data_IF_621143129473
#
_entry.id   IF_621143129473
#
_cell.length_a   1.000
_cell.length_b   1.000
_cell.length_c   1.000
_cell.angle_alpha   90.00
_cell.angle_beta   90.00
_cell.angle_gamma   90.00
#
_symmetry.space_group_name_H-M   'P 1'
#
loop_
_entity.id
_entity.type
_entity.pdbx_description
1 polymer ?
#
# COMPACT_ATOMS: atom_id res chain seq x y z
N UNK A 1 16.54 -10.14 6.04
CA UNK A 1 16.01 -8.70 5.58
C UNK A 1 15.82 -8.97 4.17
N UNK A 2 14.75 -8.68 3.68
CA UNK A 2 14.09 -8.59 2.10
C UNK A 2 14.61 -7.02 1.81
N UNK A 3 15.19 -6.66 0.74
CA UNK A 3 14.94 -5.39 0.25
C UNK A 3 13.58 -5.02 -0.45
N UNK A 4 13.11 -4.18 -0.43
CA UNK A 4 12.32 -3.45 -1.53
C UNK A 4 12.15 -3.55 -3.01
N UNK A 5 11.75 -4.32 -3.46
CA UNK A 5 12.19 -4.28 -4.83
C UNK A 5 11.44 -3.67 -6.26
N UNK A 6 10.83 -2.52 -5.78
CA UNK A 6 10.82 -1.20 -6.34
C UNK A 6 11.28 0.07 -6.31
N UNK A 7 12.22 0.04 -4.89
CA UNK A 7 12.96 0.75 -4.30
C UNK A 7 14.49 0.57 -3.88
N UNK A 8 14.65 -0.67 -3.66
CA UNK A 8 15.92 -1.68 -2.98
C UNK A 8 16.14 -0.89 -1.81
N UNK A 9 15.27 -0.18 -0.84
CA UNK A 9 15.40 0.03 0.61
C UNK A 9 15.17 -1.19 1.33
N UNK A 10 15.45 -1.59 2.61
CA UNK A 10 15.29 -2.37 3.48
C UNK A 10 14.19 -2.53 3.79
N UNK A 11 12.97 -3.57 3.84
CA UNK A 11 11.56 -3.81 4.20
C UNK A 11 11.74 -3.87 6.01
N UNK A 12 11.42 -2.52 6.65
CA UNK A 12 11.78 -2.66 8.27
C UNK A 12 10.34 -2.39 8.71
N UNK A 13 8.97 -2.47 7.98
CA UNK A 13 7.95 -2.80 8.38
C UNK A 13 7.53 -4.15 7.38
N UNK A 14 7.14 -5.22 8.32
CA UNK A 14 7.00 -6.15 7.15
C UNK A 14 5.20 -6.44 7.40
N UNK A 15 4.99 -5.86 6.63
CA UNK A 15 3.36 -5.48 6.20
C UNK A 15 3.25 -5.85 4.93
N UNK A 16 2.37 -7.30 4.17
CA UNK A 16 2.16 -7.59 2.53
C UNK A 16 1.39 -6.02 2.17
N UNK A 17 1.07 -6.38 0.99
CA UNK A 17 0.40 -5.57 0.40
C UNK A 17 -1.00 -5.89 0.00
N UNK A 18 -1.20 -6.89 0.27
CA UNK A 18 -2.66 -7.39 0.76
C UNK A 18 -3.17 -7.53 1.78
N UNK A 19 -2.03 -6.46 3.18
CA UNK A 19 -2.87 -6.59 4.82
C UNK A 19 -3.18 -5.14 4.29
N UNK A 20 -2.54 -4.47 3.58
CA UNK A 20 -2.97 -3.08 3.29
C UNK A 20 -3.59 -2.32 2.70
N UNK A 21 -3.70 -3.16 1.83
CA UNK A 21 -5.37 -3.17 0.68
C UNK A 21 -6.11 -3.37 1.66
N UNK A 22 -5.96 -4.36 2.34
CA UNK A 22 -7.30 -4.73 3.15
C UNK A 22 -8.09 -3.29 4.19
N UNK A 23 -6.72 -2.41 4.69
CA UNK A 23 -7.00 -1.53 5.18
C UNK A 23 -7.68 -0.11 4.59
N UNK A 24 -6.91 0.00 3.39
CA UNK A 24 -7.20 1.02 2.28
C UNK A 24 -9.05 0.42 1.77
N UNK A 25 -9.05 -0.30 1.39
CA UNK A 25 -10.44 -0.99 0.82
C UNK A 25 -11.60 -0.49 1.67
N UNK A 26 -11.05 -1.15 3.01
CA UNK A 26 -12.16 -1.12 4.25
C UNK A 26 -12.41 0.71 4.48
N UNK A 27 -11.68 1.47 4.23
CA UNK A 27 -11.67 3.11 4.51
C UNK A 27 -12.37 3.51 3.38
N UNK A 28 -12.19 2.89 1.78
CA UNK A 28 -12.34 3.25 0.87
C UNK A 28 -13.87 2.85 0.88
N UNK A 29 -15.07 1.81 1.06
CA UNK A 29 -15.44 1.18 1.32
C UNK A 29 -16.72 2.50 1.47
N UNK A 30 -16.75 2.88 2.93
CA UNK A 30 -17.10 3.64 3.76
C UNK A 30 -17.40 5.09 3.14
N UNK A 31 -16.54 5.76 1.95
CA UNK A 31 -16.20 7.02 1.39
C UNK A 31 -16.49 6.92 -0.08
N UNK A 32 -16.05 5.69 -0.69
CA UNK A 32 -16.49 5.66 -2.27
C UNK A 32 -16.17 4.44 -2.74
N UNK A 33 -17.53 3.37 -2.01
CA UNK A 33 -17.70 1.60 -2.28
C UNK A 33 -17.59 1.72 -3.78
N UNK A 34 -17.59 2.29 -4.46
CA UNK A 34 -17.71 1.43 -5.72
C UNK A 34 -15.94 1.74 -6.34
N UNK A 35 -14.86 2.02 -5.60
CA UNK A 35 -13.88 2.15 -6.05
C UNK A 35 -12.79 0.76 -5.30
N UNK A 36 -13.82 -0.06 -4.58
CA UNK A 36 -12.86 -1.02 -4.08
C UNK A 36 -12.49 -1.87 -5.28
N UNK A 37 -13.45 -2.22 -5.65
CA UNK A 37 -13.32 -3.00 -6.83
C UNK A 37 -11.92 -2.93 -8.08
N UNK A 38 -11.81 -1.75 -7.90
CA UNK A 38 -10.63 -0.79 -8.87
C UNK A 38 -9.42 -0.44 -8.32
N UNK A 39 -9.57 -0.15 -6.98
CA UNK A 39 -8.18 -0.78 -5.68
C UNK A 39 -7.70 -2.06 -5.93
N UNK A 40 -8.28 -3.08 -5.90
CA UNK A 40 -8.01 -4.57 -6.03
C UNK A 40 -7.24 -4.67 -7.33
N UNK A 41 -7.80 -4.18 -8.25
CA UNK A 41 -7.20 -4.64 -9.75
C UNK A 41 -5.88 -4.08 -9.93
N UNK A 42 -5.79 -2.38 -9.15
CA UNK A 42 -4.67 -1.53 -9.17
C UNK A 42 -3.68 -2.39 -8.21
N UNK A 43 -3.72 -3.35 -7.63
CA UNK A 43 -2.84 -3.55 -6.78
C UNK A 43 -2.26 -4.74 -7.45
N UNK A 44 -3.02 -5.77 -8.06
CA UNK A 44 -2.52 -6.71 -8.99
C UNK A 44 -1.27 -6.30 -9.90
N UNK A 45 -1.62 -5.21 -10.55
CA UNK A 45 -0.74 -4.25 -11.76
C UNK A 45 0.99 -4.42 -10.81
N UNK A 46 1.19 -4.39 -8.98
CA UNK A 46 2.45 -4.65 -8.54
C UNK A 46 2.77 -5.52 -7.44
N UNK A 47 1.28 -6.76 -7.24
CA UNK A 47 1.50 -7.88 -6.46
C UNK A 47 2.67 -8.72 -7.07
N UNK A 48 3.11 -8.80 -6.13
CA UNK A 48 4.58 -9.88 -6.34
C UNK A 48 4.67 -10.65 -5.18
N UNK A 49 3.75 -12.11 -5.36
CA UNK A 49 4.05 -13.49 -4.28
C UNK A 49 5.62 -13.67 -3.94
N UNK A 50 7.02 -13.05 -3.63
CA UNK A 50 7.97 -13.51 -3.53
C UNK A 50 8.61 -12.87 -2.55
N UNK A 51 9.71 -13.29 -2.11
CA UNK A 51 10.88 -12.99 -0.96
C UNK A 51 10.74 -13.36 -0.13
N UNK A 52 12.11 -13.32 0.98
CA UNK A 52 12.45 -14.28 1.96
C UNK A 52 11.93 -13.73 3.29
N UNK A 53 11.44 -12.37 3.61
CA UNK A 53 10.59 -11.60 4.65
C UNK A 53 9.04 -11.81 4.57
N UNK A 54 8.48 -12.84 5.56
CA UNK A 54 7.37 -12.86 6.08
C UNK A 54 6.51 -11.78 6.66
N UNK A 55 5.06 -11.32 6.27
CA UNK A 55 4.12 -10.51 6.38
C UNK A 55 3.69 -11.04 8.35
N UNK A 56 3.94 -9.90 9.19
CA UNK A 56 3.80 -10.78 10.71
C UNK A 56 2.37 -10.87 10.80
N UNK A 57 1.25 -10.34 9.77
CA UNK A 57 -0.31 -10.00 9.87
C UNK A 57 -0.41 -11.18 8.93
N UNK A 58 0.01 -11.95 8.16
CA UNK A 58 -0.94 -13.27 7.59
C UNK A 58 0.04 -14.63 7.53
N UNK A 59 1.50 -13.75 7.43
CA UNK A 59 2.69 -14.50 6.85
C UNK A 59 2.72 -14.83 5.79
N UNK A 60 2.00 -14.54 4.58
CA UNK A 60 2.41 -14.10 3.20
C UNK A 60 4.06 -13.56 2.65
N UNK A 61 4.43 -13.85 1.35
CA UNK A 61 6.03 -13.60 1.56
C UNK A 61 5.70 -11.87 0.94
N UNK A 62 6.77 -10.60 1.52
CA UNK A 62 6.78 -9.56 1.40
C UNK A 62 8.10 -9.14 0.10
N UNK A 63 7.96 -8.16 -0.74
CA UNK A 63 8.78 -8.38 -1.85
C UNK A 63 8.64 -6.59 -2.26
N UNK A 64 7.67 -5.83 -1.94
CA UNK A 64 7.29 -4.58 -1.59
C UNK A 64 6.81 -4.20 -0.35
N UNK A 65 7.79 -3.01 -0.01
CA UNK A 65 7.46 -2.29 1.32
C UNK A 65 5.77 -1.23 1.14
N UNK A 66 5.54 -0.85 2.55
CA UNK A 66 4.30 -0.53 3.03
C UNK A 66 4.42 0.90 2.17
N UNK A 67 5.37 1.77 2.26
CA UNK A 67 5.34 2.84 1.47
C UNK A 67 5.48 2.33 -0.52
N UNK A 68 6.02 2.12 -1.03
CA UNK A 68 6.19 2.24 -2.37
C UNK A 68 4.55 1.36 -2.39
N UNK A 69 4.03 0.71 -2.01
CA UNK A 69 2.20 0.29 -2.03
C UNK A 69 1.55 1.49 -1.90
N UNK A 70 1.55 1.79 -0.50
CA UNK A 70 0.76 3.51 -0.96
C UNK A 70 0.91 4.28 -1.54
N UNK A 71 2.35 4.60 -1.77
CA UNK A 71 2.26 5.88 -2.91
C UNK A 71 1.88 5.29 -4.24
N UNK A 72 2.09 4.09 -4.95
CA UNK A 72 0.96 3.60 -6.09
C UNK A 72 -0.26 3.60 -5.73
N UNK A 73 -1.01 3.28 -4.27
CA UNK A 73 -2.50 3.69 -4.64
C UNK A 73 -2.65 5.35 -4.34
N UNK A 74 -1.58 5.76 -3.69
CA UNK A 74 -2.19 7.06 -3.55
C UNK A 74 -2.09 8.38 -5.20
N UNK A 75 -0.94 8.24 -6.20
CA UNK A 75 -0.97 8.24 -7.36
C UNK A 75 -2.16 7.95 -8.61
N UNK A 76 -2.62 6.58 -7.74
CA UNK A 76 -3.85 6.18 -8.71
C UNK A 76 -5.35 7.33 -8.31
N UNK A 77 -5.06 7.24 -6.70
CA UNK A 77 -6.37 7.82 -6.45
C UNK A 77 -6.14 9.07 -6.67
N UNK A 78 -5.35 9.93 -6.81
CA UNK A 78 -5.00 11.54 -7.26
C UNK A 78 -5.75 11.71 -8.37
N UNK A 79 -5.46 10.69 -9.35
CA UNK A 79 -6.12 10.85 -10.91
C UNK A 79 -7.49 10.64 -10.75
N UNK A 80 -8.46 10.05 -9.85
CA UNK A 80 -9.71 9.31 -9.89
C UNK A 80 -10.07 10.37 -8.83
N UNK A 81 -9.85 10.40 -8.03
CA UNK A 81 -10.51 11.36 -6.40
C UNK A 81 -9.91 11.99 -5.97
N UNK A 82 -9.16 13.29 -6.42
CA UNK A 82 -8.47 14.24 -6.04
C UNK A 82 -8.87 14.69 -4.61
N UNK A 83 -9.78 14.52 -4.25
CA UNK A 83 -10.82 15.19 -3.08
C UNK A 83 -10.35 14.71 -1.85
N UNK A 84 -10.31 12.95 -2.14
CA UNK A 84 -9.61 12.32 -0.79
C UNK A 84 -8.05 11.74 -0.77
N UNK A 85 -7.64 12.98 -1.12
CA UNK A 85 -5.93 12.43 -1.24
C UNK A 85 -5.53 13.25 0.09
N UNK A 86 -6.32 14.71 0.50
CA UNK A 86 -5.63 14.83 2.10
C UNK A 86 -6.14 14.16 3.24
N UNK A 87 -7.28 13.19 3.10
CA UNK A 87 -7.71 12.49 4.22
C UNK A 87 -6.91 11.03 4.12
N UNK A 88 -6.82 10.66 3.10
CA UNK A 88 -5.93 9.38 2.67
C UNK A 88 -4.42 9.51 3.04
N UNK A 89 -3.64 10.86 3.22
CA UNK A 89 -2.54 11.08 3.44
C UNK A 89 -2.99 11.20 5.50
N UNK A 90 -3.84 11.34 5.62
CA UNK A 90 -4.13 11.54 7.19
C UNK A 90 -3.81 9.99 7.86
N UNK A 91 -4.05 9.29 7.11
CA UNK A 91 -4.70 7.43 7.79
C UNK A 91 -3.47 7.30 6.98
N UNK A 92 -2.67 7.23 5.74
CA UNK A 92 -2.03 5.75 5.38
C UNK A 92 -0.93 6.86 4.56
N UNK A 93 -0.20 7.92 5.47
CA UNK A 93 1.04 8.03 5.17
C UNK A 93 2.04 7.35 6.64
N UNK A 94 2.93 6.64 5.45
CA UNK A 94 3.68 5.82 6.37
C UNK A 94 5.28 6.60 6.06
N UNK A 95 5.30 7.56 5.86
CA UNK A 95 6.87 8.58 5.74
C UNK A 95 6.49 9.31 7.04
N UNK A 96 6.83 8.44 8.25
CA UNK A 96 6.97 8.83 9.60
C UNK A 96 8.86 8.94 9.84
N UNK A 97 9.63 8.44 8.52
CA UNK A 97 11.02 8.96 8.56
C UNK A 97 11.12 9.87 7.42
N UNK A 98 11.14 11.18 7.18
CA UNK A 98 12.29 12.14 6.73
C UNK A 98 11.61 13.21 7.07
N UNK A 99 12.38 14.50 7.74
CA UNK A 99 11.58 15.71 7.78
C UNK A 99 11.88 15.92 6.44
N UNK A 100 11.23 17.44 6.41
CA UNK A 100 10.79 18.23 5.51
C UNK A 100 11.91 18.84 5.37
#
# INVERSE_FOLDING_TARGET
MSECVLCNEVITNPVCTDCVENEIAAWLYEVRPKLVEELRKKSEEINLDYGETRCILCNNHISICTFCYTNHVFEWLKIRVPELIREFRTFFDFNYFFPT
#
